data_IF_016805808992
#
_entry.id   IF_016805808992
#
_cell.length_a   1.000
_cell.length_b   1.000
_cell.length_c   1.000
_cell.angle_alpha   90.00
_cell.angle_beta   90.00
_cell.angle_gamma   90.00
#
_symmetry.space_group_name_H-M   'P 1'
#
loop_
_entity.id
_entity.type
_entity.pdbx_description
1 polymer ?
#
# COMPACT_ATOMS: atom_id res chain seq x y z
N UNK A 1 13.61 -15.54 11.24
CA UNK A 1 13.22 -15.05 10.38
C UNK A 1 13.73 -13.61 10.47
N UNK A 2 14.87 -13.50 9.90
CA UNK A 2 15.32 -12.21 9.87
C UNK A 2 14.25 -11.05 8.90
N UNK A 3 13.91 -9.86 10.09
CA UNK A 3 12.94 -8.89 9.40
C UNK A 3 13.68 -8.05 7.91
N UNK A 4 13.06 -8.89 6.79
CA UNK A 4 13.87 -7.86 5.01
C UNK A 4 12.93 -6.51 5.13
N UNK A 5 13.70 -5.30 5.44
CA UNK A 5 13.21 -4.52 5.61
C UNK A 5 13.79 -3.32 3.53
N UNK A 6 12.82 -2.72 3.45
CA UNK A 6 13.09 -2.18 1.81
C UNK A 6 13.74 -0.89 2.14
N UNK A 7 14.91 -0.97 1.29
CA UNK A 7 15.26 0.88 1.33
C UNK A 7 14.64 1.37 0.41
N UNK A 8 15.30 3.06 1.17
CA UNK A 8 15.03 4.07 0.32
C UNK A 8 15.26 3.95 -1.13
N UNK A 9 14.59 4.84 -2.25
CA UNK A 9 15.36 4.99 -3.32
C UNK A 9 15.22 6.32 -3.07
N UNK A 10 16.30 6.91 -4.18
CA UNK A 10 15.79 8.73 -4.42
C UNK A 10 15.48 8.85 -5.34
N UNK A 11 14.61 10.52 -4.80
CA UNK A 11 13.89 10.50 -5.79
C UNK A 11 13.88 12.53 -6.00
N UNK A 12 13.07 12.54 -7.17
CA UNK A 12 12.78 14.06 -7.38
C UNK A 12 12.33 14.98 -7.44
N UNK A 13 10.84 13.95 -6.64
CA UNK A 13 9.66 14.47 -6.35
C UNK A 13 9.60 15.48 -5.27
N UNK A 14 9.66 16.74 -4.93
CA UNK A 14 9.86 17.79 -3.61
C UNK A 14 8.59 16.26 -2.83
N UNK A 15 9.35 17.02 -1.16
CA UNK A 15 8.02 16.73 0.09
C UNK A 15 7.11 17.40 -0.25
N UNK A 16 6.08 16.60 -0.28
CA UNK A 16 5.07 17.25 -0.51
C UNK A 16 4.45 17.97 1.22
N UNK A 17 3.25 19.03 1.27
CA UNK A 17 3.26 19.73 2.45
C UNK A 17 2.26 19.06 3.24
N UNK A 18 1.77 18.40 2.81
CA UNK A 18 0.04 17.90 3.42
C UNK A 18 -0.10 16.22 3.05
N UNK A 19 -0.09 15.65 4.60
CA UNK A 19 -0.22 14.39 4.10
C UNK A 19 -1.34 13.64 3.45
N UNK A 20 -2.60 14.28 4.37
CA UNK A 20 -4.31 14.31 4.27
C UNK A 20 -4.94 15.03 3.95
N UNK A 21 -6.32 15.05 3.14
CA UNK A 21 -6.78 15.91 3.02
C UNK A 21 -8.46 15.44 3.23
N UNK A 22 -9.52 16.36 3.47
CA UNK A 22 -10.91 15.89 3.83
C UNK A 22 -11.40 15.36 2.56
N UNK A 23 -11.57 13.40 2.70
CA UNK A 23 -12.56 12.87 1.37
C UNK A 23 -13.60 13.13 1.87
N UNK A 24 -14.28 12.32 0.52
CA UNK A 24 -15.74 11.79 1.26
C UNK A 24 -16.36 11.63 1.91
N UNK A 25 -17.41 12.24 2.84
CA UNK A 25 -18.01 12.23 3.94
C UNK A 25 -17.23 13.03 5.19
N UNK A 26 -16.26 13.61 4.95
CA UNK A 26 -15.28 13.96 6.20
C UNK A 26 -14.32 13.11 6.23
N UNK A 27 -13.89 12.20 6.09
CA UNK A 27 -13.17 11.11 5.78
C UNK A 27 -11.58 11.49 5.70
N UNK A 28 -10.21 11.43 6.62
CA UNK A 28 -8.91 11.97 6.29
C UNK A 28 -8.35 10.71 5.15
N UNK A 29 -8.25 11.35 3.69
CA UNK A 29 -7.64 10.57 2.83
C UNK A 29 -6.27 11.05 2.27
N UNK A 30 -5.28 10.09 2.16
CA UNK A 30 -4.60 10.37 1.66
C UNK A 30 -4.13 11.61 0.56
N UNK A 31 -3.05 12.63 0.25
CA UNK A 31 -3.09 13.44 -1.08
C UNK A 31 -2.05 12.68 -2.31
N UNK A 32 -3.07 12.79 -3.35
CA UNK A 32 -2.44 11.97 -4.58
C UNK A 32 -0.75 12.72 -4.60
N UNK A 33 -0.71 13.62 -4.05
CA UNK A 33 1.08 14.10 -4.04
C UNK A 33 1.78 13.35 -3.32
N UNK A 34 1.15 13.30 -1.99
CA UNK A 34 2.36 12.39 -1.01
C UNK A 34 1.79 10.45 -1.47
N UNK A 35 1.10 10.50 -1.91
CA UNK A 35 0.82 9.02 -2.52
C UNK A 35 1.92 8.58 -3.86
N UNK A 36 2.12 9.37 -5.01
CA UNK A 36 3.41 9.89 -5.88
C UNK A 36 4.89 9.93 -4.90
N UNK A 37 4.93 10.82 -4.03
CA UNK A 37 6.01 10.93 -3.38
C UNK A 37 6.75 9.70 -2.88
N UNK A 38 5.22 9.28 -1.70
CA UNK A 38 5.46 7.77 -1.21
C UNK A 38 6.26 6.97 -2.43
N UNK A 39 5.65 6.93 -3.14
CA UNK A 39 5.71 5.29 -3.93
C UNK A 39 7.49 5.50 -5.11
N UNK A 40 7.58 6.84 -5.45
CA UNK A 40 8.64 7.25 -5.64
C UNK A 40 9.99 6.56 -4.89
N UNK A 41 9.74 6.73 -3.12
CA UNK A 41 10.67 6.99 -2.61
C UNK A 41 10.69 4.81 -2.10
N UNK A 42 9.94 4.40 -1.76
CA UNK A 42 9.50 3.16 -1.48
C UNK A 42 8.11 2.37 -2.37
N UNK A 43 8.66 1.90 -3.81
CA UNK A 43 7.93 1.29 -4.59
C UNK A 43 6.90 0.31 -4.43
N UNK A 44 6.02 0.06 -4.24
CA UNK A 44 5.42 -1.63 -3.72
C UNK A 44 5.66 -2.52 -4.94
N UNK A 45 6.22 -3.60 -4.08
CA UNK A 45 6.69 -4.72 -4.96
C UNK A 45 5.71 -6.29 -4.44
N UNK A 46 4.67 -6.86 -5.21
CA UNK A 46 3.96 -7.66 -4.51
C UNK A 46 4.43 -9.00 -4.03
N UNK A 47 5.91 -8.74 -4.25
CA UNK A 47 6.51 -10.29 -3.70
C UNK A 47 7.81 -10.56 -2.82
N UNK A 48 7.44 -9.33 -2.20
CA UNK A 48 8.27 -9.26 -0.90
C UNK A 48 7.40 -9.18 0.81
N UNK A 49 7.99 -9.46 1.86
CA UNK A 49 7.73 -8.37 2.69
C UNK A 49 7.75 -7.20 2.90
N UNK A 50 6.39 -6.62 2.76
CA UNK A 50 6.68 -4.79 2.88
C UNK A 50 6.50 -4.20 4.21
N UNK A 51 8.15 -4.16 4.75
CA UNK A 51 8.40 -3.25 5.74
C UNK A 51 9.32 -2.19 5.81
N UNK A 52 8.74 -1.36 6.11
CA UNK A 52 9.81 0.09 6.37
C UNK A 52 10.40 0.45 7.72
N UNK A 53 11.58 0.68 7.82
CA UNK A 53 12.27 0.82 9.76
C UNK A 53 11.25 2.05 9.53
N UNK A 54 11.70 1.70 10.95
CA UNK A 54 10.55 3.23 11.71
C UNK A 54 11.31 3.95 11.38
N UNK A 55 12.59 4.35 11.97
CA UNK A 55 13.08 5.63 11.38
C UNK A 55 12.94 6.31 10.14
N UNK A 56 12.69 5.59 9.01
CA UNK A 56 12.14 5.74 7.54
C UNK A 56 11.24 6.37 7.42
N UNK A 57 9.82 6.09 8.42
CA UNK A 57 8.67 6.40 7.67
C UNK A 57 9.13 8.23 7.93
N UNK A 58 9.61 8.50 8.68
CA UNK A 58 10.03 10.50 9.01
C UNK A 58 9.75 10.88 7.89
N UNK A 59 11.06 10.29 6.99
CA UNK A 59 11.12 10.41 5.44
C UNK A 59 9.74 10.71 4.49
N UNK A 60 8.22 10.50 5.19
CA UNK A 60 7.34 10.49 4.46
C UNK A 60 6.64 11.24 5.04
N UNK A 61 6.63 11.41 6.45
CA UNK A 61 5.76 12.32 7.16
C UNK A 61 5.95 14.06 6.65
N UNK A 62 5.02 14.83 6.25
CA UNK A 62 5.27 16.53 5.32
C UNK A 62 6.06 16.91 7.03
N UNK A 63 6.76 17.82 7.00
CA UNK A 63 7.69 18.63 7.99
C UNK A 63 6.32 19.49 8.94
N UNK A 64 6.03 20.26 8.22
CA UNK A 64 4.52 20.87 8.85
C UNK A 64 4.11 19.99 10.12
N UNK A 65 3.94 18.70 9.80
CA UNK A 65 3.02 17.74 10.17
C UNK A 65 3.77 17.06 11.44
N UNK A 66 5.40 16.85 11.29
CA UNK A 66 6.18 16.72 12.20
C UNK A 66 6.46 17.61 13.26
N UNK A 67 6.35 18.84 12.75
CA UNK A 67 6.49 20.00 13.77
C UNK A 67 5.28 20.33 14.59
N UNK A 68 4.43 19.73 14.30
CA UNK A 68 2.91 19.99 15.10
C UNK A 68 2.99 18.50 15.69
N UNK A 69 3.15 17.20 15.42
CA UNK A 69 3.02 16.29 16.57
C UNK A 69 4.43 16.74 17.50
N UNK A 70 5.40 17.23 17.05
CA UNK A 70 6.77 17.64 18.09
C UNK A 70 5.87 18.32 19.29
N UNK A 71 4.94 18.91 18.91
CA UNK A 71 4.13 19.27 20.50
C UNK A 71 3.31 18.43 21.44
N UNK A 72 3.19 17.36 21.10
CA UNK A 72 2.91 16.34 21.79
C UNK A 72 3.72 15.47 22.78
N UNK A 73 4.14 15.59 24.26
CA UNK A 73 5.26 15.12 24.19
C UNK A 73 4.97 13.41 24.76
N UNK A 74 3.82 12.78 24.24
CA UNK A 74 3.64 11.34 24.47
C UNK A 74 4.12 11.08 22.94
N UNK A 75 4.64 11.71 22.54
CA UNK A 75 4.38 10.76 20.99
C UNK A 75 3.89 10.20 20.36
N UNK A 76 2.37 10.15 20.50
CA UNK A 76 1.08 9.83 19.94
C UNK A 76 1.23 10.20 18.75
N UNK A 77 1.10 11.22 18.67
CA UNK A 77 0.62 12.12 17.39
C UNK A 77 1.59 11.68 16.16
N UNK A 78 2.87 11.56 16.72
CA UNK A 78 3.62 11.34 15.62
C UNK A 78 3.86 9.90 15.35
N UNK A 79 3.53 8.83 16.29
CA UNK A 79 3.21 7.37 16.22
C UNK A 79 1.62 7.14 15.79
N UNK A 80 0.52 8.06 15.23
CA UNK A 80 -0.79 8.16 14.75
C UNK A 80 -0.19 8.30 13.12
N UNK A 81 0.13 9.12 12.43
CA UNK A 81 0.52 9.49 11.75
C UNK A 81 2.00 8.08 10.53
N UNK A 82 2.22 7.87 11.68
CA UNK A 82 3.39 6.72 11.39
C UNK A 82 2.52 5.59 10.69
N UNK A 83 1.65 5.65 11.66
CA UNK A 83 0.52 3.73 11.92
C UNK A 83 -0.22 3.92 10.81
N UNK A 84 -0.76 5.16 9.78
CA UNK A 84 -1.31 5.10 8.74
C UNK A 84 -0.49 5.04 7.66
N UNK A 85 0.34 5.87 7.74
CA UNK A 85 1.33 5.65 6.55
C UNK A 85 1.76 3.75 5.98
N UNK A 86 2.21 2.63 7.50
CA UNK A 86 1.69 1.55 7.42
C UNK A 86 0.87 1.30 7.04
N UNK A 87 -0.10 1.33 7.44
CA UNK A 87 -1.50 0.82 6.86
C UNK A 87 -2.32 1.01 5.41
N UNK A 88 -1.48 2.27 5.08
CA UNK A 88 -1.77 2.73 3.36
C UNK A 88 -0.87 1.73 2.99
N UNK A 89 0.30 1.70 3.51
CA UNK A 89 1.54 0.77 2.24
C UNK A 89 0.93 -0.76 2.35
N UNK A 90 0.15 -1.47 3.62
CA UNK A 90 -0.25 -2.36 3.41
C UNK A 90 -1.07 -3.02 2.62
N UNK A 91 -2.03 -2.13 2.21
CA UNK A 91 -3.38 -2.25 1.47
C UNK A 91 -2.92 -2.24 0.09
N UNK A 92 -1.55 -1.07 -0.11
CA UNK A 92 -1.32 -1.32 -1.79
C UNK A 92 -0.62 -2.46 -2.05
N UNK A 93 0.29 -2.76 -1.39
CA UNK A 93 1.09 -4.26 -1.03
C UNK A 93 -0.08 -5.01 -1.55
N UNK A 94 -0.96 -5.64 -0.36
CA UNK A 94 -2.29 -6.28 -0.53
C UNK A 94 -3.08 -6.31 -2.08
N UNK A 95 -2.82 -4.98 -2.28
CA UNK A 95 -3.68 -4.65 -3.59
C UNK A 95 -3.09 -5.07 -4.83
N UNK A 96 -1.79 -5.06 -4.73
CA UNK A 96 -0.95 -5.48 -5.85
C UNK A 96 -0.45 -6.96 -6.11
N UNK A 97 -0.37 -7.42 -4.49
CA UNK A 97 -0.49 -8.52 -4.83
C UNK A 97 -1.78 -10.04 -5.38
N UNK A 98 -3.08 -9.43 -5.09
CA UNK A 98 -4.68 -9.57 -5.21
C UNK A 98 -4.99 -9.16 -6.61
N UNK A 99 -4.07 -8.18 -7.47
CA UNK A 99 -3.72 -7.98 -8.72
C UNK A 99 -3.10 -9.19 -9.65
N UNK A 100 -2.01 -9.93 -9.14
CA UNK A 100 -1.40 -11.09 -9.42
C UNK A 100 -2.07 -12.18 -9.46
N UNK A 101 -2.68 -12.35 -8.64
CA UNK A 101 -4.02 -13.12 -8.45
C UNK A 101 -5.32 -13.59 -9.22
N UNK A 102 -5.64 -12.01 -9.42
CA UNK A 102 -6.78 -11.98 -10.18
C UNK A 102 -6.38 -12.10 -12.24
N UNK A 103 -5.02 -11.51 -12.07
CA UNK A 103 -4.40 -11.70 -13.34
C UNK A 103 -4.07 -13.12 -14.09
N UNK A 104 -4.14 -14.31 -12.86
CA UNK A 104 -3.80 -15.66 -13.07
C UNK A 104 -5.36 -16.66 -12.81
N UNK A 105 -6.15 -16.04 -12.55
CA UNK A 105 -7.44 -16.69 -11.99
C UNK A 105 -8.38 -16.03 -12.57
N UNK A 106 -9.85 -16.78 -12.63
CA UNK A 106 -11.24 -16.01 -13.02
C UNK A 106 -11.49 -14.74 -12.43
N UNK A 107 -11.37 -13.32 -13.25
CA UNK A 107 -11.90 -12.31 -11.99
C UNK A 107 -13.00 -11.95 -11.49
N UNK A 108 -13.99 -12.65 -11.62
CA UNK A 108 -15.14 -12.75 -11.72
C UNK A 108 -15.51 -13.89 -10.11
N UNK A 109 -14.69 -14.00 -9.73
CA UNK A 109 -14.26 -15.23 -8.56
C UNK A 109 -15.26 -14.31 -7.21
N UNK A 110 -15.89 -14.40 -6.17
CA UNK A 110 -16.67 -14.27 -5.21
C UNK A 110 -15.38 -14.09 -3.88
N UNK A 111 -15.53 -13.55 -3.10
CA UNK A 111 -14.91 -12.99 -2.05
C UNK A 111 -14.45 -13.63 -1.14
N UNK A 112 -14.84 -15.14 -0.98
CA UNK A 112 -14.20 -15.99 -0.31
C UNK A 112 -13.67 -17.02 -0.99
N UNK A 113 -13.80 -17.18 -2.32
CA UNK A 113 -13.20 -17.99 -3.62
C UNK A 113 -12.04 -17.16 -4.29
N UNK A 114 -11.43 -15.85 -4.20
CA UNK A 114 -10.83 -15.29 -4.52
C UNK A 114 -9.54 -15.23 -3.01
N UNK A 115 -10.22 -15.35 -1.52
CA UNK A 115 -9.39 -15.43 -0.77
C UNK A 115 -8.99 -16.55 -0.24
N UNK A 116 -9.55 -17.66 -0.68
CA UNK A 116 -8.45 -18.82 -0.69
C UNK A 116 -7.14 -18.99 -2.15
N UNK A 117 -7.90 -18.68 -3.43
CA UNK A 117 -7.03 -18.36 -4.40
C UNK A 117 -5.65 -17.73 -3.80
N UNK A 118 -5.69 -16.77 -3.08
CA UNK A 118 -4.77 -15.84 -2.92
C UNK A 118 -4.25 -16.17 -1.48
N UNK A 119 -4.70 -17.08 -0.71
CA UNK A 119 -3.99 -17.98 0.00
C UNK A 119 -2.59 -18.79 -0.65
N UNK A 120 -3.52 -19.73 -1.24
CA UNK A 120 -2.98 -20.70 -2.26
C UNK A 120 -1.84 -19.73 -3.14
N UNK A 121 -2.20 -19.21 -3.83
CA UNK A 121 -0.96 -18.43 -4.94
C UNK A 121 0.17 -17.40 -3.53
N UNK A 122 -0.13 -17.10 -2.91
CA UNK A 122 1.13 -16.70 -1.78
C UNK A 122 1.73 -17.61 -1.51
N UNK A 123 1.07 -19.13 -0.69
CA UNK A 123 1.71 -20.20 -0.28
C UNK A 123 2.68 -20.70 -1.50
N UNK A 124 2.66 -21.12 -2.58
CA UNK A 124 3.07 -21.40 -3.63
C UNK A 124 4.42 -20.44 -4.19
N UNK A 125 3.65 -19.21 -3.98
CA UNK A 125 4.81 -18.31 -4.62
C UNK A 125 6.06 -17.86 -3.63
N UNK A 126 5.67 -18.41 -2.11
CA UNK A 126 6.50 -18.09 -0.64
C UNK A 126 6.56 -16.76 -0.52
N UNK A 127 5.06 -15.80 -0.60
CA UNK A 127 4.96 -14.69 -0.37
C UNK A 127 3.93 -14.42 0.95
N UNK A 128 4.63 -13.27 1.40
CA UNK A 128 3.59 -12.35 2.49
C UNK A 128 2.15 -12.86 2.28
N UNK A 129 1.47 -13.59 3.55
CA UNK A 129 0.13 -13.08 3.47
C UNK A 129 -0.74 -12.04 4.10
N UNK A 130 -1.33 -11.08 4.12
CA UNK A 130 -1.77 -10.16 4.56
C UNK A 130 -2.88 -10.35 5.17
N UNK A 131 -3.37 -9.70 6.81
CA UNK A 131 -4.84 -9.82 6.92
C UNK A 131 -5.86 -11.25 6.64
N UNK A 132 -6.79 -11.84 7.55
CA UNK A 132 -7.61 -12.99 7.82
C UNK A 132 -8.61 -12.54 6.53
N UNK A 133 -9.34 -11.54 6.49
CA UNK A 133 -10.10 -11.35 5.53
C UNK A 133 -9.67 -9.87 5.07
N UNK A 134 -10.62 -10.17 3.37
CA UNK A 134 -10.54 -9.41 1.97
C UNK A 134 -11.39 -8.06 2.46
N UNK A 135 -11.23 -6.76 2.49
CA UNK A 135 -11.73 -5.44 2.24
C UNK A 135 -12.32 -5.49 0.67
N UNK A 136 -13.66 -4.94 0.51
CA UNK A 136 -13.64 -4.86 -0.52
C UNK A 136 -13.55 -3.76 -1.72
N UNK A 137 -13.07 -2.75 -0.60
CA UNK A 137 -12.18 -1.50 -1.23
C UNK A 137 -10.95 -2.02 -1.76
N UNK A 138 -10.32 -3.20 -1.35
CA UNK A 138 -8.86 -3.64 -1.52
C UNK A 138 -9.21 -4.88 -3.19
N UNK A 139 -10.18 -5.01 -2.93
CA UNK A 139 -10.54 -6.18 -4.02
C UNK A 139 -10.99 -5.23 -5.09
N UNK A 140 -11.70 -4.55 -4.87
CA UNK A 140 -12.58 -3.36 -6.43
C UNK A 140 -11.08 -2.43 -6.77
N UNK A 141 -10.04 -2.25 -6.31
CA UNK A 141 -9.46 -1.67 -6.39
C UNK A 141 -8.07 -3.01 -7.87
N UNK A 142 -7.95 -4.06 -7.13
CA UNK A 142 -7.22 -4.72 -7.45
C UNK A 142 -8.13 -5.27 -9.12
N UNK A 143 -9.23 -5.61 -9.14
CA UNK A 143 -9.94 -5.66 -10.21
C UNK A 143 -9.97 -4.54 -11.44
N UNK A 144 -9.94 -3.31 -10.83
CA UNK A 144 -9.43 -1.84 -11.73
C UNK A 144 -8.49 -2.07 -12.15
N UNK A 145 -7.73 -2.11 -11.64
CA UNK A 145 -6.27 -2.18 -12.19
C UNK A 145 -6.15 -3.74 -12.99
N UNK A 146 -6.11 -4.48 -12.99
CA UNK A 146 -6.33 -5.76 -13.71
C UNK A 146 -7.34 -5.25 -15.14
N UNK A 147 -8.28 -4.56 -14.88
CA UNK A 147 -9.06 -4.51 -16.51
C UNK A 147 -8.30 -3.28 -17.15
N UNK A 148 -7.69 -2.19 -16.18
CA UNK A 148 -6.87 -0.95 -16.95
C UNK A 148 -5.55 -1.83 -17.73
N UNK A 149 -4.94 -2.86 -16.84
CA UNK A 149 -3.67 -3.22 -17.47
C UNK A 149 -4.21 -4.23 -19.31
N UNK A 150 -5.19 -4.30 -19.17
CA UNK A 150 -6.13 -5.52 -20.40
C UNK A 150 -6.27 -4.30 -21.29
N UNK A 151 -6.96 -3.11 -20.70
CA UNK A 151 -7.48 -2.01 -21.86
C UNK A 151 -5.79 -1.29 -22.57
N UNK A 152 -4.79 -1.31 -21.94
CA UNK A 152 -3.66 -0.30 -21.83
C UNK A 152 -2.69 -1.95 -22.86
N UNK A 153 -3.42 -2.83 -23.22
CA UNK A 153 -2.20 -4.18 -23.92
C UNK A 153 -1.18 -4.60 -23.39
N UNK A 154 -1.16 -4.02 -21.52
CA UNK A 154 0.12 -4.26 -20.90
C UNK A 154 0.04 -5.83 -20.03
N UNK A 155 -1.77 -6.26 -19.86
CA UNK A 155 -1.36 -7.64 -19.46
C UNK A 155 -0.92 -8.68 -20.52
N UNK A 156 -0.20 -9.77 -20.02
CA UNK A 156 0.23 -10.89 -20.89
C UNK A 156 -0.87 -11.63 -20.91
N UNK A 157 -1.55 -12.48 -21.82
CA UNK A 157 -1.98 -13.09 -21.99
C UNK A 157 -0.93 -14.54 -21.84
N UNK A 158 -1.62 -14.76 -20.60
CA UNK A 158 -1.14 -16.71 -20.37
C UNK A 158 -2.14 -17.38 -21.56
#
# INVERSE_FOLDING_TARGET
MMRQYIKPLPTTIPKPMTLRTTGRYGKPVMTEEWKEYALSIFPVKPSQHWDIRREDYDLLIPDPELHEAAKDPTGKAKNTLIRSIYDWFRVRHRIAQLKVVLSECDITMDNEELRAAYIEKMKEKKWPIYDRKLKNCEVRAARAQVFESYLDGTASQC
#
